data_IF_611373544469
#
_entry.id   IF_611373544469
#
_cell.length_a   1.000
_cell.length_b   1.000
_cell.length_c   1.000
_cell.angle_alpha   90.00
_cell.angle_beta   90.00
_cell.angle_gamma   90.00
#
_symmetry.space_group_name_H-M   'P 1'
#
loop_
_entity.id
_entity.type
_entity.pdbx_description
1 polymer ?
#
# COMPACT_ATOMS: atom_id res chain seq x y z
N UNK A 1 17.72 17.56 -3.13
CA UNK A 1 16.52 15.78 -3.65
C UNK A 1 15.30 15.86 -2.82
N UNK A 2 14.40 15.50 -3.50
CA UNK A 2 12.81 15.59 -3.43
C UNK A 2 12.41 15.29 -1.79
N UNK A 3 11.59 15.65 -1.00
CA UNK A 3 11.66 15.43 0.10
C UNK A 3 10.28 13.82 0.47
N UNK A 4 10.74 13.46 1.06
CA UNK A 4 10.18 11.80 1.41
C UNK A 4 8.72 12.32 2.22
N UNK A 5 8.27 11.84 1.76
CA UNK A 5 6.72 11.97 2.58
C UNK A 5 6.24 10.30 3.03
N UNK A 6 5.10 10.12 3.57
CA UNK A 6 4.39 8.52 3.57
C UNK A 6 2.90 9.00 3.57
N UNK A 7 2.50 7.68 3.38
CA UNK A 7 0.94 7.52 3.89
C UNK A 7 0.87 6.19 4.98
N UNK A 8 0.54 6.51 5.61
CA UNK A 8 -0.76 5.25 6.48
C UNK A 8 -2.02 4.64 6.14
N UNK A 9 -2.06 3.65 5.01
CA UNK A 9 -3.57 3.20 4.42
C UNK A 9 -4.02 1.99 5.47
N UNK A 10 -5.25 2.27 5.89
CA UNK A 10 -5.69 0.89 6.50
C UNK A 10 -7.04 0.62 5.76
N UNK A 11 -7.63 -0.70 6.75
CA UNK A 11 -9.10 -1.09 6.50
C UNK A 11 -9.31 -1.70 4.77
N UNK A 12 -7.66 -2.18 4.16
CA UNK A 12 -8.31 -3.16 3.32
C UNK A 12 -8.42 -4.52 3.81
N UNK A 13 -8.73 -5.34 2.98
CA UNK A 13 -8.90 -6.85 3.49
C UNK A 13 -7.55 -7.32 3.91
N UNK A 14 -8.33 -8.37 4.94
CA UNK A 14 -6.53 -9.01 6.03
C UNK A 14 -6.09 -9.75 4.96
N UNK A 15 -6.37 -10.32 4.06
CA UNK A 15 -5.37 -11.12 2.62
C UNK A 15 -4.53 -10.14 2.18
N UNK A 16 -4.85 -8.84 2.37
CA UNK A 16 -3.73 -7.98 1.25
C UNK A 16 -2.76 -7.95 1.32
N UNK A 17 -1.91 -7.99 0.37
CA UNK A 17 -0.14 -8.49 0.50
C UNK A 17 0.77 -6.81 0.07
N UNK A 18 1.84 -6.93 0.00
CA UNK A 18 2.42 -5.73 -0.70
C UNK A 18 2.85 -5.89 -1.85
N UNK A 19 2.40 -6.88 -3.10
CA UNK A 19 2.27 -7.31 -3.89
C UNK A 19 1.27 -6.59 -4.40
N UNK A 20 -0.19 -6.81 -3.90
CA UNK A 20 -1.52 -6.18 -4.51
C UNK A 20 -1.41 -4.69 -4.32
N UNK A 21 -1.03 -4.23 -3.43
CA UNK A 21 -0.66 -2.38 -3.56
C UNK A 21 0.50 -2.46 -4.82
N UNK A 22 1.44 -3.10 -5.17
CA UNK A 22 2.29 -2.44 -6.20
C UNK A 22 1.63 -2.84 -7.38
N UNK A 23 0.55 -3.66 -7.82
CA UNK A 23 0.09 -4.12 -8.33
C UNK A 23 -1.29 -2.92 -8.97
N UNK A 24 -1.92 -2.39 -7.73
CA UNK A 24 -2.87 -1.88 -7.76
C UNK A 24 -2.47 -0.15 -8.01
N UNK A 25 -1.72 -0.11 -7.82
CA UNK A 25 -0.54 1.37 -7.84
C UNK A 25 0.17 1.75 -9.15
N UNK A 26 0.48 0.61 -9.56
CA UNK A 26 1.04 0.58 -11.08
C UNK A 26 1.30 1.40 -12.13
N UNK A 27 0.22 1.51 -12.58
CA UNK A 27 -0.81 2.39 -13.05
C UNK A 27 -0.65 4.14 -12.85
N UNK A 28 -0.24 4.26 -11.56
CA UNK A 28 0.53 5.77 -11.30
C UNK A 28 1.71 6.35 -11.68
N UNK A 29 2.42 5.14 -12.06
CA UNK A 29 3.84 5.30 -11.98
C UNK A 29 4.57 6.43 -11.30
N UNK A 30 4.46 6.29 -9.91
CA UNK A 30 4.76 6.77 -8.99
C UNK A 30 6.18 6.45 -8.53
N UNK A 31 7.13 7.02 -8.09
CA UNK A 31 8.54 6.30 -7.13
C UNK A 31 7.99 6.40 -6.30
N UNK A 32 7.77 5.14 -5.93
CA UNK A 32 7.56 5.01 -4.52
C UNK A 32 8.78 4.36 -3.60
N UNK A 33 9.36 4.18 -2.71
CA UNK A 33 10.46 4.58 -1.88
C UNK A 33 10.76 3.23 -1.18
N UNK A 34 9.69 2.89 -0.59
CA UNK A 34 8.91 1.68 0.56
C UNK A 34 7.69 1.33 0.24
N UNK A 35 6.94 -0.12 0.89
CA UNK A 35 6.30 -0.14 1.20
C UNK A 35 6.12 -1.05 1.90
N UNK A 36 5.59 -1.32 3.18
CA UNK A 36 5.65 -2.31 4.39
C UNK A 36 4.35 -2.13 4.55
N UNK A 37 4.10 -3.67 4.34
CA UNK A 37 2.28 -4.24 5.90
C UNK A 37 2.88 -3.84 6.90
N UNK A 38 2.29 -3.66 7.87
CA UNK A 38 1.90 -3.10 9.15
C UNK A 38 1.64 -4.38 10.48
N UNK A 39 2.01 -4.02 11.10
CA UNK A 39 1.48 -5.33 11.99
C UNK A 39 0.10 -4.56 12.84
N UNK A 40 -0.71 -4.77 13.42
CA UNK A 40 -1.80 -5.23 13.84
C UNK A 40 -2.54 -5.66 14.89
N UNK A 41 -3.07 -5.33 16.05
CA UNK A 41 -3.62 -6.48 16.73
C UNK A 41 -5.27 -7.22 16.06
N UNK A 42 -6.02 -6.03 15.19
CA UNK A 42 -6.69 -6.34 14.75
C UNK A 42 -6.79 -7.12 13.20
N UNK A 43 -7.58 -8.54 13.20
CA UNK A 43 -7.48 -9.87 12.21
C UNK A 43 -8.01 -9.50 11.10
N UNK A 44 -9.39 -8.54 11.23
CA UNK A 44 -10.02 -7.97 10.11
C UNK A 44 -9.46 -7.15 9.19
N UNK A 45 -8.11 -6.45 8.72
CA UNK A 45 -8.08 -5.98 8.01
C UNK A 45 -6.47 -5.61 8.15
N UNK A 46 -5.77 -5.43 6.97
CA UNK A 46 -4.10 -5.41 6.70
C UNK A 46 -3.75 -3.62 7.03
N UNK A 47 -3.22 -2.77 7.73
CA UNK A 47 -2.41 -1.61 7.40
C UNK A 47 -1.27 -1.46 6.79
N UNK A 48 -0.91 -0.67 5.86
CA UNK A 48 0.27 -0.71 5.29
C UNK A 48 0.49 0.92 5.20
N UNK A 49 2.35 0.88 5.19
CA UNK A 49 2.86 2.36 5.28
C UNK A 49 3.19 2.30 3.93
N UNK A 50 3.15 3.44 3.21
CA UNK A 50 3.91 3.60 1.53
C UNK A 50 4.54 5.35 1.45
N UNK A 51 5.59 5.13 1.63
CA UNK A 51 7.03 5.96 1.05
C UNK A 51 6.68 6.42 -0.69
N UNK A 52 6.93 7.94 -0.33
CA UNK A 52 6.82 8.16 -1.57
C UNK A 52 7.47 9.96 -1.47
N UNK A 53 7.81 10.49 -2.74
CA UNK A 53 8.34 11.52 -2.76
C UNK A 53 7.06 12.45 -2.30
N UNK A 54 7.15 13.63 -2.04
CA UNK A 54 6.22 14.94 -1.65
C UNK A 54 5.01 15.36 -2.94
N UNK A 55 5.95 15.34 -4.25
CA UNK A 55 5.32 15.91 -5.32
C UNK A 55 4.16 14.97 -5.48
N UNK A 56 4.24 13.60 -5.50
CA UNK A 56 3.18 12.61 -5.83
C UNK A 56 1.74 12.13 -4.63
N UNK A 57 2.61 13.25 -3.23
CA UNK A 57 1.57 13.20 -2.09
C UNK A 57 0.23 13.10 -2.13
N UNK A 58 -0.17 14.11 -2.82
CA UNK A 58 -1.81 14.49 -3.07
C UNK A 58 -2.59 13.61 -4.03
N UNK A 59 -2.24 12.81 -4.78
CA UNK A 59 -2.57 12.08 -5.52
C UNK A 59 -2.86 10.99 -4.51
N UNK A 60 -2.15 10.33 -3.57
CA UNK A 60 -2.67 9.37 -2.65
C UNK A 60 -3.14 9.48 -2.07
N UNK A 61 -3.22 10.65 -1.05
CA UNK A 61 -4.35 11.48 -0.31
C UNK A 61 -6.13 11.52 -0.78
N UNK A 62 -6.04 11.19 -2.29
CA UNK A 62 -7.39 11.07 -2.48
C UNK A 62 -7.86 10.48 -2.26
N UNK A 63 -9.22 10.83 -1.79
CA UNK A 63 -9.66 9.12 -1.05
C UNK A 63 -10.74 9.02 -2.45
N UNK A 64 -11.02 9.53 -3.67
CA UNK A 64 -11.37 8.87 -4.79
C UNK A 64 -10.83 7.72 -5.41
N UNK A 65 -9.44 7.78 -5.01
CA UNK A 65 -8.55 6.78 -5.34
C UNK A 65 -8.46 5.43 -5.03
N UNK A 66 -9.08 5.30 -3.77
CA UNK A 66 -9.00 4.25 -2.72
C UNK A 66 -10.12 3.77 -2.67
N UNK A 67 -10.28 1.97 -3.08
CA UNK A 67 -11.41 1.07 -2.55
C UNK A 67 -12.52 1.69 -1.41
N UNK A 68 -13.34 2.02 -1.69
CA UNK A 68 -14.69 2.39 -0.36
C UNK A 68 -14.39 1.45 0.56
N UNK A 69 -14.42 2.41 1.81
CA UNK A 69 -14.38 2.18 3.39
C UNK A 69 -12.88 2.27 3.62
N UNK A 70 -11.65 2.32 2.39
CA UNK A 70 -10.67 2.70 3.24
C UNK A 70 -10.63 3.75 4.03
N UNK A 71 -8.95 3.94 4.94
CA UNK A 71 -8.92 4.85 5.20
C UNK A 71 -7.58 5.24 5.12
N UNK A 72 -7.08 7.08 4.64
CA UNK A 72 -5.96 6.89 4.81
C UNK A 72 -5.47 8.20 4.75
N UNK A 73 -4.74 8.86 5.32
CA UNK A 73 -3.67 9.94 5.90
C UNK A 73 -2.23 9.95 5.67
N UNK A 74 -2.12 10.81 5.90
CA UNK A 74 -0.15 11.41 5.92
C UNK A 74 0.46 10.84 7.16
N UNK A 75 1.17 9.90 6.98
CA UNK A 75 2.18 9.47 8.24
C UNK A 75 3.27 10.68 8.56
N UNK A 76 3.08 10.85 9.59
CA UNK A 76 4.32 11.56 10.57
C UNK A 76 4.65 10.61 10.99
N UNK A 77 6.41 10.88 10.98
CA UNK A 77 7.31 10.53 11.85
C UNK A 77 8.43 9.43 10.40
N UNK A 78 8.91 8.46 11.80
CA UNK A 78 9.63 7.13 11.17
C UNK A 78 9.05 5.94 11.66
N UNK A 79 8.97 5.29 10.60
CA UNK A 79 8.56 3.97 10.47
C UNK A 79 9.14 2.94 11.13
N UNK A 80 8.86 2.34 12.79
CA UNK A 80 9.83 1.11 13.41
C UNK A 80 10.21 -0.05 12.65
N UNK A 81 11.00 -1.23 12.79
CA UNK A 81 11.38 -2.24 12.19
C UNK A 81 10.14 -2.85 12.85
N UNK A 82 9.94 -2.88 14.16
CA UNK A 82 9.08 -3.63 15.37
C UNK A 82 7.90 -3.13 14.65
N UNK A 83 7.38 -2.33 13.75
CA UNK A 83 5.61 -2.16 13.61
C UNK A 83 5.61 -2.91 11.87
N UNK A 84 6.30 -3.18 11.21
CA UNK A 84 6.91 -3.71 9.73
C UNK A 84 6.29 -5.81 9.90
N UNK A 85 5.13 -6.12 9.31
CA UNK A 85 4.50 -7.80 8.94
C UNK A 85 5.83 -8.18 8.05
N UNK A 86 5.89 -7.42 6.99
CA UNK A 86 6.31 -7.65 5.08
C UNK A 86 7.13 -6.23 4.75
N UNK A 87 7.86 -6.79 4.21
CA UNK A 87 8.73 -5.26 3.54
C UNK A 87 8.96 -5.79 2.25
N UNK A 88 8.79 -4.92 0.75
CA UNK A 88 9.30 -4.83 -0.55
C UNK A 88 10.31 -3.77 -0.25
N UNK A 89 11.22 -4.17 -0.73
CA UNK A 89 12.44 -2.82 -1.10
C UNK A 89 12.57 -2.87 -2.49
N UNK A 90 12.53 -1.96 -3.22
CA UNK A 90 12.83 -1.62 -4.34
C UNK A 90 14.51 -2.05 -4.96
N UNK A 91 14.39 -3.11 -5.83
CA UNK A 91 15.70 -3.05 -5.83
C UNK A 91 15.79 -4.72 -6.49
N UNK A 92 14.86 -5.54 -5.45
CA UNK A 92 14.38 -7.08 -6.22
C UNK A 92 14.06 -7.48 -7.18
N UNK A 93 15.03 -7.55 -8.11
CA UNK A 93 14.40 -8.06 -9.62
C UNK A 93 14.24 -9.11 -9.84
N UNK A 94 13.07 -10.12 -8.53
CA UNK A 94 12.92 -11.55 -8.61
C UNK A 94 12.10 -11.88 -9.99
N UNK A 95 13.00 -12.06 -11.29
CA UNK A 95 11.97 -12.24 -12.11
C UNK A 95 10.90 -13.94 -11.58
N UNK A 96 9.46 -13.59 -11.52
CA UNK A 96 8.89 -14.21 -11.64
C UNK A 96 7.33 -14.10 -12.58
N UNK A 97 7.20 -14.39 -13.76
CA UNK A 97 6.15 -14.46 -14.62
C UNK A 97 4.70 -15.03 -13.81
N UNK A 98 4.26 -13.93 -12.84
CA UNK A 98 2.38 -14.60 -13.09
C UNK A 98 1.98 -12.97 -12.70
N UNK A 99 1.65 -13.50 -14.07
CA UNK A 99 0.31 -12.53 -14.74
C UNK A 99 -1.08 -13.18 -14.46
N UNK A 100 -1.28 -12.82 -13.00
CA UNK A 100 -3.06 -13.14 -12.45
C UNK A 100 -3.81 -12.65 -13.27
N UNK A 101 -4.39 -12.79 -14.08
CA UNK A 101 -5.54 -12.34 -14.59
C UNK A 101 -6.46 -11.92 -13.16
N UNK A 102 -6.58 -10.37 -13.03
CA UNK A 102 -7.19 -9.83 -12.34
C UNK A 102 -8.92 -9.51 -12.48
N UNK A 103 -9.78 -10.44 -13.13
CA UNK A 103 -10.82 -10.17 -14.02
C UNK A 103 -11.98 -10.69 -13.17
N UNK A 104 -11.10 -11.60 -11.91
CA UNK A 104 -12.34 -11.64 -10.89
C UNK A 104 -12.42 -10.45 -9.69
N UNK A 105 -13.11 -9.97 -9.44
CA UNK A 105 -13.91 -8.85 -8.00
C UNK A 105 -12.92 -8.29 -7.09
N UNK A 106 -12.42 -7.36 -7.47
CA UNK A 106 -11.79 -6.21 -6.88
C UNK A 106 -12.79 -5.78 -5.67
N UNK A 107 -14.25 -6.13 -5.88
CA UNK A 107 -15.39 -5.69 -4.81
C UNK A 107 -15.54 -6.92 -4.07
N UNK A 108 -14.36 -8.07 -3.87
CA UNK A 108 -14.64 -9.13 -2.70
C UNK A 108 -13.08 -8.99 -1.76
N UNK A 109 -12.36 -8.54 -2.28
CA UNK A 109 -10.92 -8.25 -1.54
C UNK A 109 -10.63 -6.70 -1.12
N UNK A 110 -11.53 -5.79 -1.10
CA UNK A 110 -11.88 -4.73 -0.24
C UNK A 110 -13.17 -4.48 0.59
N UNK A 111 -13.67 -5.39 0.90
CA UNK A 111 -14.68 -5.29 1.75
C UNK A 111 -14.48 -5.90 3.29
N UNK A 112 -14.29 -4.18 3.33
CA UNK A 112 -14.89 -4.82 5.20
C UNK A 112 -15.93 -4.98 5.16
N UNK A 113 -16.81 -6.30 5.61
CA UNK A 113 -18.45 -6.25 5.72
C UNK A 113 -18.70 -5.32 7.22
#
# INVERSE_FOLDING_TARGET
MPKKKAIFLSRLGPGTTVNDITNFLAPLNLKFLQRHRLKTKYQFYAPFHIEIYENDLQQLLNLTFWPEGCLIAEFYGKLRNDQISQEVIPGSDSNHNSCFDLSTNLNEFFKLN
#
